data_IF_264182480546
#
_entry.id   IF_264182480546
#
_cell.length_a   1.000
_cell.length_b   1.000
_cell.length_c   1.000
_cell.angle_alpha   90.00
_cell.angle_beta   90.00
_cell.angle_gamma   90.00
#
_symmetry.space_group_name_H-M   'P 1'
#
loop_
_entity.id
_entity.type
_entity.pdbx_description
1 polymer ?
#
# COMPACT_ATOMS: atom_id res chain seq x y z
N UNK A 1 15.01 -15.75 4.11
CA UNK A 1 13.26 -15.11 4.15
C UNK A 1 13.55 -13.68 4.61
N UNK A 2 12.96 -12.70 4.08
CA UNK A 2 12.92 -11.69 4.38
C UNK A 2 11.82 -11.10 5.00
N UNK A 3 12.03 -10.15 5.90
CA UNK A 3 11.14 -9.87 6.78
C UNK A 3 10.96 -7.88 6.62
N UNK A 4 9.83 -7.38 6.39
CA UNK A 4 9.56 -5.85 6.48
C UNK A 4 10.29 -5.46 7.93
N UNK A 5 11.16 -4.63 8.23
CA UNK A 5 11.45 -3.58 9.30
C UNK A 5 10.23 -2.75 9.56
N UNK A 6 9.30 -2.77 10.41
CA UNK A 6 7.80 -2.07 10.19
C UNK A 6 8.88 -0.97 10.84
N UNK A 7 9.27 -0.96 11.49
CA UNK A 7 9.41 0.89 12.72
C UNK A 7 10.34 1.43 11.49
N UNK A 8 11.68 0.40 10.69
CA UNK A 8 12.66 1.22 10.10
C UNK A 8 11.61 2.02 8.64
N UNK A 9 10.68 1.51 8.06
CA UNK A 9 9.89 1.63 6.84
C UNK A 9 8.42 2.81 7.46
N UNK A 10 8.44 2.60 8.18
CA UNK A 10 7.39 4.23 9.24
C UNK A 10 8.62 4.97 9.63
N UNK A 11 9.34 4.89 9.79
CA UNK A 11 10.36 6.49 10.45
C UNK A 11 10.66 6.51 8.96
N UNK A 12 11.01 5.67 7.72
CA UNK A 12 11.01 6.40 6.32
C UNK A 12 10.30 7.28 6.05
N UNK A 13 9.12 6.66 6.02
CA UNK A 13 8.03 7.33 5.68
C UNK A 13 7.67 8.47 6.27
N UNK A 14 7.76 8.29 7.09
CA UNK A 14 7.32 9.93 7.93
C UNK A 14 8.27 10.72 7.38
N UNK A 15 9.27 10.47 7.49
CA UNK A 15 10.58 11.53 7.08
C UNK A 15 10.40 11.86 5.46
N UNK A 16 9.44 11.45 4.70
CA UNK A 16 8.86 11.44 3.53
C UNK A 16 7.89 12.33 3.53
N UNK A 17 7.38 12.22 4.52
CA UNK A 17 6.17 12.69 4.92
C UNK A 17 4.55 11.93 4.28
N UNK A 18 4.53 10.82 4.37
CA UNK A 18 3.73 9.75 4.49
C UNK A 18 3.34 9.47 5.85
N UNK A 19 1.65 9.36 6.59
CA UNK A 19 1.37 8.27 6.79
C UNK A 19 1.72 6.82 6.80
N UNK A 20 1.40 5.94 7.93
CA UNK A 20 1.49 4.50 8.18
C UNK A 20 0.40 4.26 8.23
N UNK A 21 -0.02 3.02 7.84
CA UNK A 21 -1.37 2.16 8.55
C UNK A 21 -0.75 0.44 8.24
N UNK A 22 -1.46 -0.18 8.59
CA UNK A 22 -1.51 -1.72 8.46
C UNK A 22 -3.05 -2.28 8.26
N UNK A 23 -3.00 -3.29 7.01
CA UNK A 23 -4.13 -4.03 7.14
C UNK A 23 -3.57 -5.12 7.06
N UNK A 24 -4.48 -6.57 7.21
CA UNK A 24 -4.91 -7.98 7.12
C UNK A 24 -5.78 -8.00 6.73
N UNK A 25 -5.89 -8.99 5.58
CA UNK A 25 -6.96 -9.24 4.92
C UNK A 25 -7.00 -10.78 4.89
N UNK A 26 -8.21 -11.41 5.02
CA UNK A 26 -8.72 -12.61 4.32
C UNK A 26 -8.46 -12.52 3.28
N UNK A 27 -7.94 -14.05 2.37
CA UNK A 27 -8.16 -14.39 0.97
C UNK A 27 -9.14 -14.40 0.24
N UNK A 28 -8.85 -13.40 -1.29
CA UNK A 28 -10.50 -12.80 -1.41
C UNK A 28 -11.02 -11.83 -1.61
N UNK A 29 -10.20 -10.53 -0.13
CA UNK A 29 -10.66 -9.24 0.23
C UNK A 29 -10.58 -8.76 -1.13
N UNK A 30 -11.27 -7.97 -1.45
CA UNK A 30 -11.31 -6.37 -2.71
C UNK A 30 -11.34 -5.28 -2.09
N UNK A 31 -10.48 -4.90 -2.37
CA UNK A 31 -10.91 -3.26 -1.60
C UNK A 31 -10.70 -2.44 -3.26
N UNK A 32 -12.12 -2.28 -3.89
CA UNK A 32 -12.33 -1.64 -5.06
C UNK A 32 -13.07 -0.30 -5.38
N UNK A 33 -11.99 0.31 -6.66
CA UNK A 33 -12.21 1.28 -7.08
C UNK A 33 -12.27 2.73 -5.98
N UNK A 34 -11.23 2.66 -5.25
CA UNK A 34 -10.91 3.42 -4.49
C UNK A 34 -10.02 5.17 -5.03
N UNK A 35 -10.21 6.03 -4.87
CA UNK A 35 -9.39 7.39 -5.50
C UNK A 35 -9.72 8.27 -3.98
N UNK A 36 -8.10 8.37 -4.29
CA UNK A 36 -7.53 9.12 -2.95
C UNK A 36 -7.13 10.67 -3.39
N UNK A 37 -7.16 11.43 -2.71
CA UNK A 37 -6.43 13.13 -3.16
C UNK A 37 -4.94 13.43 -2.97
N UNK A 38 -4.37 12.12 -2.23
CA UNK A 38 -3.24 12.37 -1.67
C UNK A 38 -2.27 11.14 -2.64
N UNK A 39 -1.19 11.17 -3.04
CA UNK A 39 0.09 10.09 -3.25
C UNK A 39 0.18 9.15 -2.29
N UNK A 40 -0.07 7.45 -2.35
CA UNK A 40 -0.12 6.34 -1.56
C UNK A 40 1.23 5.72 -1.68
N UNK A 41 1.99 4.87 -0.91
CA UNK A 41 2.75 4.20 -0.74
C UNK A 41 2.50 2.76 0.06
N UNK A 42 2.55 1.87 -0.81
CA UNK A 42 1.92 0.28 -0.41
C UNK A 42 3.10 -0.92 -0.40
N UNK A 43 3.51 -1.14 0.94
CA UNK A 43 4.52 -2.35 0.90
C UNK A 43 4.01 -3.47 0.90
N UNK A 44 4.09 -4.72 0.80
CA UNK A 44 3.41 -6.11 0.68
C UNK A 44 4.43 -6.42 2.38
N UNK A 45 3.86 -7.06 3.18
CA UNK A 45 4.68 -7.78 4.45
C UNK A 45 4.58 -9.41 4.42
N UNK A 46 3.77 -9.55 4.48
CA UNK A 46 3.16 -10.97 4.12
C UNK A 46 2.24 -11.70 3.40
N UNK A 47 2.67 -12.71 2.44
CA UNK A 47 1.70 -13.37 1.62
C UNK A 47 1.48 -12.48 -0.08
N UNK A 48 0.31 -12.60 -0.77
CA UNK A 48 0.23 -12.11 -1.73
C UNK A 48 -0.69 -10.77 -2.18
N UNK A 49 -0.25 -9.97 -3.22
CA UNK A 49 -1.04 -8.86 -3.09
C UNK A 49 -1.14 -8.80 -4.51
N UNK A 50 -2.26 -8.03 -5.11
CA UNK A 50 -2.36 -7.67 -6.66
C UNK A 50 -2.90 -5.65 -6.46
N UNK A 51 -2.10 -5.20 -7.01
CA UNK A 51 -2.73 -3.68 -6.95
C UNK A 51 -2.83 -3.16 -8.42
N UNK A 52 -4.00 -2.89 -8.73
CA UNK A 52 -4.32 -2.63 -10.03
C UNK A 52 -4.79 -0.89 -9.85
N UNK A 53 -4.37 -0.53 -11.01
CA UNK A 53 -4.01 1.32 -10.62
C UNK A 53 -4.19 1.76 -12.32
N UNK A 54 -5.43 2.11 -12.57
CA UNK A 54 -5.56 2.99 -14.17
C UNK A 54 -5.72 1.67 -15.05
N UNK A 55 -6.03 0.48 -14.40
CA UNK A 55 -6.21 -0.86 -15.04
C UNK A 55 -5.25 -1.63 -15.31
N UNK A 56 -3.75 -0.95 -14.90
CA UNK A 56 -2.69 -1.85 -15.01
C UNK A 56 -2.41 -2.56 -13.67
N UNK A 57 -2.34 -3.93 -13.81
CA UNK A 57 -1.88 -4.77 -12.25
C UNK A 57 -0.95 -4.81 -12.30
N UNK A 58 -0.22 -4.75 -10.87
CA UNK A 58 1.29 -5.00 -10.14
C UNK A 58 1.11 -5.59 -9.44
N UNK A 59 2.05 -6.43 -9.05
CA UNK A 59 2.07 -7.65 -8.26
C UNK A 59 3.78 -7.69 -7.53
N UNK A 60 3.39 -6.38 -6.11
CA UNK A 60 4.60 -6.13 -5.73
C UNK A 60 5.28 -6.85 -5.33
N UNK A 61 6.42 -7.61 -5.00
CA UNK A 61 7.17 -8.54 -3.63
C UNK A 61 7.45 -8.19 -2.26
N UNK A 62 7.01 -8.96 -1.62
CA UNK A 62 7.50 -8.31 -0.28
C UNK A 62 8.41 -7.82 0.37
N UNK A 63 8.64 -6.55 0.57
CA UNK A 63 8.94 -5.51 0.84
C UNK A 63 9.26 -4.63 -0.49
N UNK A 64 8.94 -4.40 -1.62
CA UNK A 64 8.79 -4.01 -2.50
C UNK A 64 7.80 -2.26 -2.34
N UNK A 65 7.91 -1.52 -2.68
CA UNK A 65 7.67 -0.33 -2.39
C UNK A 65 6.49 -0.01 -3.58
N UNK A 66 5.19 0.24 -3.59
CA UNK A 66 4.11 0.53 -4.76
C UNK A 66 3.90 1.93 -4.36
N UNK A 67 3.94 2.81 -5.72
CA UNK A 67 3.67 3.93 -5.96
C UNK A 67 2.08 4.10 -5.97
N UNK A 68 1.35 4.70 -5.46
CA UNK A 68 0.01 4.79 -6.63
C UNK A 68 -0.36 6.28 -6.46
N UNK A 69 -0.26 7.00 -7.46
CA UNK A 69 -0.30 8.69 -7.74
C UNK A 69 -1.66 9.35 -6.95
N UNK A 70 -2.18 10.12 -6.58
CA UNK A 70 -3.10 11.22 -6.15
C UNK A 70 -3.79 11.03 -7.33
N UNK A 71 -5.04 10.66 -7.18
CA UNK A 71 -6.36 10.96 -8.48
C UNK A 71 -6.32 9.35 -9.05
N UNK A 72 -5.39 8.51 -9.26
CA UNK A 72 -5.53 6.94 -9.69
C UNK A 72 -6.33 6.16 -9.29
N UNK A 73 -7.38 5.86 -9.86
CA UNK A 73 -8.57 4.84 -9.74
C UNK A 73 -7.40 3.59 -9.27
N UNK A 74 -8.10 2.67 -8.20
CA UNK A 74 -7.32 1.80 -7.89
C UNK A 74 -7.95 0.58 -7.39
N UNK A 75 -7.78 -0.78 -7.36
CA UNK A 75 -8.39 -1.60 -6.49
C UNK A 75 -6.81 -2.28 -5.59
N UNK A 76 -6.91 -2.97 -4.86
CA UNK A 76 -6.35 -3.52 -3.63
C UNK A 76 -6.69 -4.67 -3.92
N UNK A 77 -6.64 -6.52 -3.96
CA UNK A 77 -6.73 -7.33 -3.79
C UNK A 77 -5.57 -8.18 -3.11
N UNK A 78 -6.44 -9.58 -2.42
CA UNK A 78 -5.18 -10.19 -1.94
C UNK A 78 -5.45 -11.54 -2.81
N UNK A 79 -4.71 -11.77 -3.62
CA UNK A 79 -4.59 -13.28 -4.57
C UNK A 79 -4.01 -14.49 -4.10
N UNK A 80 -3.42 -14.14 -3.11
CA UNK A 80 -3.08 -15.52 -2.18
C UNK A 80 -3.91 -16.38 -1.57
N UNK A 81 -3.57 -17.46 -0.60
CA UNK A 81 -4.21 -18.62 -0.33
C UNK A 81 -4.38 -18.43 1.55
N UNK A 82 -3.78 -17.35 2.09
CA UNK A 82 -3.83 -17.47 3.29
C UNK A 82 -3.97 -15.76 3.09
N UNK A 83 -3.48 -14.84 4.40
CA UNK A 83 -4.14 -13.57 4.81
C UNK A 83 -3.04 -12.98 4.69
N UNK A 84 -2.53 -11.66 3.96
CA UNK A 84 -1.83 -11.29 4.01
C UNK A 84 -1.53 -9.63 4.77
N UNK A 85 -0.50 -9.84 4.63
CA UNK A 85 -0.27 -7.93 5.73
C UNK A 85 0.13 -7.07 4.48
N UNK A 86 0.01 -6.20 4.33
CA UNK A 86 0.22 -4.98 3.97
C UNK A 86 0.31 -3.60 4.48
N UNK A 87 1.46 -2.99 3.92
CA UNK A 87 1.43 -1.09 4.80
C UNK A 87 1.25 -0.35 3.94
N UNK A 88 0.70 1.02 4.20
CA UNK A 88 -0.08 1.91 3.33
C UNK A 88 -0.06 3.16 4.03
N UNK A 89 0.79 4.06 3.30
CA UNK A 89 0.92 5.72 4.09
C UNK A 89 0.48 6.37 2.81
N UNK A 90 -0.27 7.77 3.32
CA UNK A 90 -0.89 8.61 2.56
C UNK A 90 0.43 10.18 2.96
N UNK A 91 0.51 10.65 1.65
CA UNK A 91 1.11 11.54 1.86
C UNK A 91 0.70 12.94 2.57
N UNK A 92 1.23 12.99 3.69
CA UNK A 92 0.29 14.29 4.07
C UNK A 92 0.44 15.95 3.74
N UNK A 93 -0.69 16.24 3.47
CA UNK A 93 -0.46 17.69 2.36
C UNK A 93 -0.90 18.39 3.91
N UNK A 94 0.34 19.85 3.65
CA UNK A 94 0.23 20.89 4.36
C UNK A 94 -0.45 22.23 3.83
N UNK A 95 -1.08 22.50 4.10
CA UNK A 95 -2.09 23.73 3.93
C UNK A 95 -1.37 25.13 4.83
N UNK A 96 -1.18 26.07 3.66
CA UNK A 96 -0.82 27.52 4.34
C UNK A 96 -1.65 28.65 3.77
N UNK A 97 -2.11 29.21 4.78
CA UNK A 97 -3.27 30.64 4.25
C UNK A 97 -2.10 31.78 4.12
#
# INVERSE_FOLDING_TARGET
>A
MEKVDKLKLKNDWKQRGYSFGVFRDPPGQVWANFVHKTDELVVLAEGEIQIEIEGRSHFPKIGEEQFIPAKALHTVRNTGRTYNVWYYGYKTILEFD
#
